data_IF_069597886689
#
_entry.id   IF_069597886689
#
_cell.length_a   1.000
_cell.length_b   1.000
_cell.length_c   1.000
_cell.angle_alpha   90.00
_cell.angle_beta   90.00
_cell.angle_gamma   90.00
#
_symmetry.space_group_name_H-M   'P 1'
#
loop_
_entity.id
_entity.type
_entity.pdbx_description
1 polymer ?
#
# COMPACT_ATOMS: atom_id res chain seq x y z
N UNK A 1 -13.94 60.70 29.02
CA UNK A 1 -14.88 59.22 28.93
C UNK A 1 -13.96 58.07 28.92
N UNK A 2 -12.97 57.75 29.64
CA UNK A 2 -11.85 56.92 29.44
C UNK A 2 -12.73 55.26 29.49
N UNK A 3 -12.33 54.60 28.30
CA UNK A 3 -12.69 53.10 28.36
C UNK A 3 -11.93 52.23 29.20
N UNK A 4 -12.05 51.11 29.87
CA UNK A 4 -10.76 50.49 30.01
C UNK A 4 -10.53 49.23 29.41
N UNK A 5 -8.66 49.21 29.27
CA UNK A 5 -8.47 47.73 28.98
C UNK A 5 -8.65 46.45 30.00
N UNK A 6 -8.77 45.47 29.00
CA UNK A 6 -9.09 44.37 29.62
C UNK A 6 -8.40 43.31 27.84
N UNK A 7 -7.36 43.06 28.50
CA UNK A 7 -6.64 41.90 27.59
C UNK A 7 -6.88 40.29 27.97
N UNK A 8 -7.78 39.96 26.88
CA UNK A 8 -7.78 38.08 27.34
C UNK A 8 -7.12 37.34 25.80
N UNK A 9 -6.06 37.06 25.50
CA UNK A 9 -5.68 36.45 24.53
C UNK A 9 -6.59 34.52 24.22
N UNK A 10 -6.34 34.57 22.74
CA UNK A 10 -5.86 33.38 22.55
C UNK A 10 -7.63 32.76 22.12
N UNK A 11 -7.57 32.87 20.45
CA UNK A 11 -8.32 31.62 20.04
C UNK A 11 -7.86 31.51 18.38
N UNK A 12 -6.26 31.22 18.46
CA UNK A 12 -5.96 30.81 16.99
C UNK A 12 -6.11 30.05 16.08
N UNK A 13 -7.04 30.03 15.22
CA UNK A 13 -7.22 29.41 13.88
C UNK A 13 -6.70 27.71 14.41
N UNK A 14 -7.82 26.66 14.25
CA UNK A 14 -7.83 25.48 14.11
C UNK A 14 -8.38 25.68 12.58
N UNK A 15 -7.99 26.06 11.14
CA UNK A 15 -7.91 25.69 10.11
C UNK A 15 -6.90 24.44 9.98
N UNK A 16 -7.62 23.03 10.27
CA UNK A 16 -7.01 21.96 9.70
C UNK A 16 -6.38 21.62 8.84
N UNK A 17 -5.20 21.43 9.04
CA UNK A 17 -4.22 21.68 7.52
C UNK A 17 -4.54 20.02 7.22
N UNK A 18 -5.82 19.83 6.12
CA UNK A 18 -5.27 18.35 5.59
C UNK A 18 -4.43 18.09 4.84
N UNK A 19 -3.29 17.32 5.71
CA UNK A 19 -2.16 17.15 5.05
C UNK A 19 -2.75 16.08 3.88
N UNK A 20 -1.31 16.43 2.71
CA UNK A 20 -2.02 15.65 1.49
C UNK A 20 -1.53 13.92 2.16
N UNK A 21 -2.65 13.05 1.69
CA UNK A 21 -1.84 11.70 1.79
C UNK A 21 -1.99 11.17 0.92
N UNK A 22 -0.28 11.21 0.68
CA UNK A 22 0.26 10.56 -0.66
C UNK A 22 0.38 9.12 -0.71
N UNK A 23 -0.48 8.55 -1.64
CA UNK A 23 -0.80 7.50 -1.84
C UNK A 23 0.69 6.19 -2.47
N UNK A 24 1.66 6.05 -1.31
CA UNK A 24 2.54 5.15 -1.36
C UNK A 24 2.80 3.85 -1.32
N UNK A 25 1.84 3.21 -2.54
CA UNK A 25 2.28 2.18 -3.27
C UNK A 25 3.65 1.47 -3.66
N UNK A 26 4.20 1.22 -2.57
CA UNK A 26 5.38 -0.05 -2.74
C UNK A 26 5.48 -0.44 -3.53
N UNK A 27 5.87 -1.11 -4.71
CA UNK A 27 5.90 -2.27 -5.98
C UNK A 27 7.63 -2.59 -5.56
N UNK A 28 8.31 -1.40 -4.88
CA UNK A 28 9.71 -2.01 -4.61
C UNK A 28 10.08 -2.90 -3.14
N UNK A 29 11.15 -3.59 -3.29
CA UNK A 29 11.56 -4.18 -2.29
C UNK A 29 12.72 -3.45 -1.65
N UNK A 30 12.90 -2.96 -0.12
CA UNK A 30 13.93 -2.12 0.39
C UNK A 30 15.30 -3.42 0.86
N UNK A 31 16.04 -2.64 -0.18
CA UNK A 31 16.80 -3.83 0.22
C UNK A 31 18.32 -3.06 1.54
N UNK A 32 17.57 -1.92 2.58
CA UNK A 32 18.86 -1.79 3.25
C UNK A 32 18.90 -2.46 4.69
N UNK A 33 19.76 -3.74 3.72
CA UNK A 33 21.35 -4.21 4.74
C UNK A 33 22.44 -2.90 4.15
N UNK A 34 22.68 -2.55 6.10
CA UNK A 34 23.95 -2.06 6.14
C UNK A 34 24.44 -0.75 5.12
N UNK A 35 23.87 0.18 4.51
CA UNK A 35 24.36 1.24 3.92
C UNK A 35 24.08 1.29 2.41
N UNK A 36 23.12 0.49 2.21
CA UNK A 36 22.76 0.95 0.23
C UNK A 36 21.58 1.33 -0.02
N UNK A 37 21.31 2.49 -0.77
CA UNK A 37 19.79 3.54 -0.56
C UNK A 37 19.34 3.02 -2.07
N UNK A 38 17.72 2.20 -2.24
CA UNK A 38 17.70 1.81 -3.37
C UNK A 38 16.34 1.16 -3.30
N UNK A 39 14.92 1.38 -4.35
CA UNK A 39 14.26 0.77 -4.38
C UNK A 39 13.93 0.32 -5.76
N UNK A 40 13.83 -1.13 -5.71
CA UNK A 40 14.14 -2.08 -7.02
C UNK A 40 12.75 -2.46 -6.88
N UNK A 41 11.45 -2.74 -8.36
CA UNK A 41 11.29 -3.36 -8.78
C UNK A 41 11.02 -4.29 -9.50
N UNK A 42 11.52 -5.77 -9.34
CA UNK A 42 11.86 -6.76 -10.54
C UNK A 42 10.67 -7.55 -11.39
N UNK A 43 8.93 -7.20 -11.09
CA UNK A 43 7.92 -7.24 -11.47
C UNK A 43 7.96 -6.72 -13.21
N UNK A 44 7.41 -7.63 -14.12
CA UNK A 44 7.06 -6.99 -15.66
C UNK A 44 6.10 -6.80 -15.60
N UNK A 45 6.63 -5.45 -16.02
CA UNK A 45 4.83 -4.23 -16.13
C UNK A 45 4.47 -4.37 -17.28
N UNK A 46 3.47 -4.58 -17.60
CA UNK A 46 2.88 -4.60 -19.03
C UNK A 46 2.43 -3.12 -19.45
N UNK A 47 3.02 -2.67 -20.51
CA UNK A 47 2.56 -1.35 -21.07
C UNK A 47 1.89 -1.13 -22.31
N UNK A 48 0.97 -0.60 -23.27
CA UNK A 48 0.35 0.03 -24.27
C UNK A 48 1.53 0.39 -25.17
N UNK A 49 1.00 1.41 -25.88
CA UNK A 49 1.80 1.95 -26.72
C UNK A 49 3.33 2.90 -26.43
N UNK A 50 3.04 3.23 -24.72
CA UNK A 50 3.71 4.26 -24.47
C UNK A 50 4.15 4.22 -22.92
N UNK A 51 5.25 4.65 -21.70
CA UNK A 51 5.39 4.58 -20.52
C UNK A 51 5.58 5.83 -20.31
N UNK A 52 4.77 6.60 -19.50
CA UNK A 52 4.78 7.81 -18.48
C UNK A 52 5.09 6.78 -16.96
N UNK A 53 6.35 8.19 -16.23
CA UNK A 53 7.11 7.54 -15.56
C UNK A 53 6.91 9.03 -14.33
N UNK A 54 6.06 9.26 -13.33
CA UNK A 54 5.83 10.12 -12.61
C UNK A 54 6.46 10.36 -11.17
N UNK A 55 7.29 11.24 -11.03
CA UNK A 55 7.95 10.90 -9.26
C UNK A 55 7.17 13.24 -9.02
N UNK A 56 6.52 12.44 -7.70
CA UNK A 56 6.09 13.39 -6.66
C UNK A 56 6.67 13.09 -5.74
N UNK A 57 7.59 14.56 -5.39
CA UNK A 57 8.95 14.57 -4.07
C UNK A 57 7.55 15.56 -2.81
N UNK A 58 7.53 14.72 -1.89
CA UNK A 58 6.50 15.40 -1.09
C UNK A 58 7.43 15.48 0.60
N UNK A 59 7.57 16.83 0.66
CA UNK A 59 8.28 17.12 2.03
C UNK A 59 8.53 19.02 1.79
N UNK A 60 9.18 19.40 2.67
CA UNK A 60 9.77 20.68 2.45
C UNK A 60 10.43 20.42 1.66
N UNK A 61 10.99 21.34 0.17
CA UNK A 61 12.12 21.51 0.21
C UNK A 61 13.35 21.79 0.78
N UNK A 62 13.80 21.13 1.57
CA UNK A 62 15.54 21.12 2.51
C UNK A 62 16.36 21.47 1.32
N UNK A 63 16.87 22.84 1.61
CA UNK A 63 18.00 23.69 0.51
C UNK A 63 19.35 22.42 0.23
N UNK A 64 18.82 21.09 0.29
CA UNK A 64 19.55 20.46 -0.68
C UNK A 64 19.74 19.74 -1.71
N UNK A 65 20.57 19.84 -2.36
CA UNK A 65 19.75 18.85 -3.94
C UNK A 65 19.55 17.83 -3.77
N UNK A 66 18.16 17.50 -4.10
CA UNK A 66 17.30 16.09 -3.77
C UNK A 66 17.66 15.15 -5.48
N UNK A 67 19.35 15.03 -5.47
CA UNK A 67 19.00 13.96 -6.40
C UNK A 67 18.88 12.28 -6.49
N UNK A 68 17.93 12.54 -7.53
CA UNK A 68 17.18 11.29 -7.70
C UNK A 68 17.51 10.59 -8.93
N UNK A 69 18.07 8.95 -8.95
CA UNK A 69 17.99 7.98 -9.79
C UNK A 69 16.79 7.77 -10.68
N UNK A 70 16.37 7.38 -11.50
CA UNK A 70 15.51 6.65 -12.06
C UNK A 70 16.29 5.97 -13.31
N UNK A 71 15.95 4.33 -12.95
CA UNK A 71 17.01 3.15 -14.33
C UNK A 71 15.50 2.66 -14.19
N UNK A 72 14.49 3.12 -15.80
CA UNK A 72 14.02 1.85 -16.67
C UNK A 72 14.37 0.98 -17.07
N UNK A 73 14.47 -0.30 -17.08
CA UNK A 73 14.53 -1.24 -17.86
C UNK A 73 13.01 -1.98 -18.87
N UNK A 74 13.45 -2.16 -19.98
CA UNK A 74 11.91 -2.87 -20.55
C UNK A 74 12.43 -3.14 -21.80
N UNK A 75 11.61 -3.88 -22.37
CA UNK A 75 11.35 -4.45 -23.86
C UNK A 75 10.40 -4.46 -24.55
N UNK A 76 9.97 -4.04 -25.76
CA UNK A 76 8.80 -4.05 -26.52
C UNK A 76 8.84 -5.55 -27.27
N UNK A 77 7.50 -5.93 -27.81
CA UNK A 77 6.88 -7.24 -28.68
C UNK A 77 7.18 -8.63 -27.54
N UNK A 78 7.80 -8.54 -26.46
CA UNK A 78 7.95 -9.41 -25.39
C UNK A 78 6.20 -10.30 -25.14
N UNK A 79 6.44 -11.23 -25.45
CA UNK A 79 5.05 -12.07 -24.82
C UNK A 79 5.11 -12.04 -23.28
N UNK A 80 4.23 -11.68 -22.93
CA UNK A 80 3.43 -11.56 -21.29
C UNK A 80 3.23 -12.57 -20.81
N UNK A 81 3.78 -13.05 -19.61
CA UNK A 81 2.57 -14.19 -19.10
C UNK A 81 2.43 -14.00 -17.43
N UNK A 82 1.93 -14.26 -16.98
CA UNK A 82 1.33 -14.12 -15.83
C UNK A 82 2.54 -14.52 -14.53
N UNK A 83 3.25 -13.81 -13.67
CA UNK A 83 4.19 -14.58 -13.24
C UNK A 83 4.02 -16.06 -12.62
N UNK A 84 5.05 -17.25 -12.84
CA UNK A 84 4.94 -18.45 -12.01
C UNK A 84 4.10 -19.24 -13.24
N UNK A 85 3.43 -19.00 -14.08
CA UNK A 85 2.89 -19.26 -15.63
C UNK A 85 2.77 -19.09 -16.87
N UNK A 86 4.20 -19.86 -17.58
CA UNK A 86 4.37 -19.43 -18.67
C UNK A 86 3.18 -20.09 -20.07
N UNK A 87 2.21 -20.66 -19.06
CA UNK A 87 1.81 -21.54 -19.97
C UNK A 87 0.40 -19.96 -20.37
N UNK A 88 0.19 -19.01 -19.09
CA UNK A 88 -0.91 -17.79 -19.29
C UNK A 88 -0.26 -16.97 -19.85
N UNK A 89 -0.52 -16.84 -20.91
CA UNK A 89 -0.33 -15.56 -21.63
C UNK A 89 -1.39 -14.40 -21.01
N UNK A 90 -0.61 -12.77 -20.80
CA UNK A 90 -1.87 -12.28 -20.45
C UNK A 90 -1.95 -11.11 -22.12
N UNK A 91 -2.81 -10.73 -22.24
CA UNK A 91 -3.46 -9.97 -23.17
C UNK A 91 -2.48 -8.43 -23.34
N UNK A 92 -1.91 -8.48 -24.45
CA UNK A 92 -2.13 -7.17 -24.60
C UNK A 92 -2.24 -5.68 -24.45
N UNK A 93 -3.65 -5.67 -24.03
CA UNK A 93 -4.84 -4.73 -23.25
C UNK A 93 -4.22 -5.18 -21.32
N UNK A 94 -4.12 -6.15 -21.28
CA UNK A 94 -3.28 -6.11 -19.76
C UNK A 94 -2.42 -4.81 -19.39
N UNK A 95 -3.04 -4.77 -17.88
CA UNK A 95 -2.27 -3.55 -17.06
C UNK A 95 -2.04 -4.08 -15.64
N UNK A 96 -0.84 -3.35 -15.08
CA UNK A 96 -1.03 -3.30 -13.83
C UNK A 96 -1.50 -2.18 -13.14
N UNK A 97 -2.50 -2.34 -11.81
CA UNK A 97 -3.08 -1.16 -11.74
C UNK A 97 -2.48 -1.45 -9.95
N UNK A 98 -2.35 -0.37 -9.03
CA UNK A 98 -1.91 -0.38 -7.78
C UNK A 98 -2.99 -0.14 -7.30
N UNK A 99 -3.60 -0.40 -5.78
CA UNK A 99 -5.20 0.16 -4.91
C UNK A 99 -4.17 0.70 -4.13
N UNK A 100 -4.20 1.38 -3.38
CA UNK A 100 -4.14 2.07 -2.41
C UNK A 100 -4.99 2.38 -1.16
N UNK A 101 -5.19 2.11 0.23
CA UNK A 101 -6.09 2.08 1.11
C UNK A 101 -5.61 3.59 2.13
N UNK A 102 -6.16 4.27 2.28
CA UNK A 102 -5.10 5.35 2.99
C UNK A 102 -5.09 4.61 4.59
N UNK A 103 -3.84 5.00 5.13
CA UNK A 103 -3.54 5.13 7.17
C UNK A 103 -5.35 5.64 7.73
N UNK A 104 -5.98 4.41 8.21
CA UNK A 104 -6.89 4.59 9.01
C UNK A 104 -7.02 3.81 10.69
N UNK A 105 -7.57 4.14 11.11
CA UNK A 105 -8.32 3.01 12.60
C UNK A 105 -8.79 2.18 12.11
N UNK A 106 -8.60 0.53 12.50
CA UNK A 106 -9.55 -0.33 11.76
C UNK A 106 -10.44 -0.72 13.09
N UNK A 107 -11.76 -0.80 13.20
CA UNK A 107 -12.74 -1.45 14.26
C UNK A 107 -12.85 -2.56 14.65
N UNK A 108 -12.91 -3.42 15.50
CA UNK A 108 -12.86 -4.86 16.04
C UNK A 108 -13.85 -5.37 15.08
N UNK A 109 -13.31 -6.53 14.57
CA UNK A 109 -14.08 -7.62 13.27
C UNK A 109 -14.40 -6.59 12.44
N UNK A 110 -13.99 -4.93 11.82
CA UNK A 110 -14.39 -4.76 10.71
C UNK A 110 -13.71 -5.27 9.39
N UNK A 111 -14.31 -5.17 8.03
CA UNK A 111 -13.79 -5.62 6.70
C UNK A 111 -13.64 -4.71 6.27
N UNK A 112 -12.32 -4.60 5.87
CA UNK A 112 -11.50 -3.69 5.22
C UNK A 112 -11.39 -4.51 3.00
N UNK A 113 -11.92 -3.65 2.49
CA UNK A 113 -12.19 -3.69 1.24
C UNK A 113 -10.28 -3.82 0.69
N UNK A 114 -9.70 -5.13 0.29
CA UNK A 114 -8.10 -4.48 0.18
C UNK A 114 -8.11 -4.38 -1.58
N UNK A 115 -8.88 -5.19 -2.27
CA UNK A 115 -9.09 -4.86 -3.75
C UNK A 115 -10.57 -5.00 -4.34
N UNK A 116 -11.13 -4.08 -5.30
CA UNK A 116 -12.14 -4.11 -5.67
C UNK A 116 -12.04 -3.71 -7.47
N UNK A 117 -12.96 -5.04 -8.26
CA UNK A 117 -12.49 -4.35 -9.61
C UNK A 117 -13.92 -5.21 -10.17
N UNK A 118 -14.22 -4.19 -11.15
CA UNK A 118 -15.19 -4.59 -12.42
C UNK A 118 -14.68 -5.79 -13.73
N UNK A 119 -13.38 -5.36 -13.62
CA UNK A 119 -12.56 -6.47 -15.09
C UNK A 119 -13.04 -7.92 -14.83
N UNK A 120 -13.35 -8.72 -15.84
CA UNK A 120 -13.89 -9.53 -15.94
C UNK A 120 -13.12 -10.62 -15.28
N UNK A 121 -12.11 -10.16 -16.24
CA UNK A 121 -10.48 -11.70 -15.47
C UNK A 121 -9.65 -10.34 -15.24
N UNK A 122 -8.77 -11.33 -14.41
CA UNK A 122 -7.49 -10.43 -13.73
C UNK A 122 -7.22 -11.04 -12.24
N UNK A 123 -6.06 -10.85 -12.05
CA UNK A 123 -4.61 -11.75 -10.93
C UNK A 123 -4.36 -10.53 -9.86
N UNK A 124 -4.25 -11.16 -8.75
CA UNK A 124 -4.00 -10.08 -7.89
C UNK A 124 -2.25 -10.37 -7.58
N UNK A 125 -1.60 -9.86 -7.88
CA UNK A 125 0.30 -10.14 -8.21
C UNK A 125 1.03 -9.73 -6.69
N UNK A 126 0.14 -9.01 -5.68
CA UNK A 126 1.09 -8.73 -4.59
C UNK A 126 0.22 -8.03 -3.87
N UNK A 127 0.00 -8.33 -2.75
CA UNK A 127 -0.89 -7.46 -0.98
C UNK A 127 0.47 -6.86 -0.62
N UNK A 128 0.37 -5.33 -0.27
CA UNK A 128 1.61 -4.80 0.90
C UNK A 128 0.30 -4.49 1.83
N UNK A 129 0.71 -4.82 3.16
CA UNK A 129 -0.03 -4.47 4.15
C UNK A 129 1.43 -3.85 5.53
N UNK A 130 1.20 -2.94 5.96
CA UNK A 130 1.19 -1.73 6.90
C UNK A 130 0.52 -1.90 8.09
N UNK A 131 0.67 -1.99 9.45
CA UNK A 131 -0.34 -1.61 10.58
C UNK A 131 0.96 -1.12 11.56
N UNK A 132 0.32 -0.15 12.05
CA UNK A 132 0.55 -0.06 13.26
C UNK A 132 -0.31 -0.13 14.71
N UNK A 133 0.03 -0.86 15.37
CA UNK A 133 -1.29 -1.17 16.32
C UNK A 133 -0.35 -0.93 17.87
N UNK A 134 -1.23 -0.34 18.85
CA UNK A 134 -0.95 -0.31 20.12
C UNK A 134 -1.31 -1.94 21.28
N UNK A 135 -0.88 -2.14 22.42
CA UNK A 135 -1.54 -2.78 23.12
C UNK A 135 -2.52 -2.49 23.81
N UNK A 136 -3.16 -2.35 24.11
CA UNK A 136 -4.86 -2.18 24.56
C UNK A 136 -5.03 -3.23 26.18
N UNK A 137 -5.55 -3.15 27.06
CA UNK A 137 -5.67 -3.40 28.90
C UNK A 137 -6.65 -4.74 27.86
N UNK A 138 -7.24 -4.83 26.76
CA UNK A 138 -7.81 -6.40 26.70
C UNK A 138 -6.94 -7.26 25.11
N UNK A 139 -6.29 -6.50 24.22
CA UNK A 139 -5.72 -7.20 23.52
C UNK A 139 -4.06 -7.15 23.47
N UNK A 140 -3.54 -7.88 22.91
CA UNK A 140 -1.90 -7.62 22.57
C UNK A 140 -1.92 -6.75 21.18
N UNK A 141 -0.36 -6.41 20.96
CA UNK A 141 -0.25 -5.20 19.58
C UNK A 141 -0.65 -5.94 18.73
N UNK A 142 -0.10 -7.72 18.82
CA UNK A 142 0.16 -8.16 17.60
C UNK A 142 -1.84 -8.88 17.02
N UNK A 143 -2.67 -8.61 17.30
CA UNK A 143 -4.08 -9.05 17.61
C UNK A 143 -4.48 -8.96 15.90
N UNK A 144 -4.27 -7.52 15.18
CA UNK A 144 -4.20 -7.48 14.14
C UNK A 144 -3.75 -9.14 12.92
N UNK A 145 -2.99 -9.42 13.54
CA UNK A 145 -2.44 -11.11 12.58
C UNK A 145 -3.76 -11.70 12.53
N UNK A 146 -4.29 -12.00 13.15
CA UNK A 146 -5.74 -12.52 13.32
C UNK A 146 -7.16 -11.90 12.87
N UNK A 147 -6.59 -11.45 11.39
CA UNK A 147 -7.60 -10.56 10.46
C UNK A 147 -7.64 -11.66 9.48
N UNK A 148 -8.48 -12.32 8.99
CA UNK A 148 -9.09 -12.98 7.60
C UNK A 148 -9.30 -13.01 6.53
N UNK A 149 -7.80 -13.39 5.44
CA UNK A 149 -8.17 -12.78 4.01
C UNK A 149 -9.35 -13.43 3.64
N UNK A 150 -10.18 -12.88 2.80
CA UNK A 150 -11.25 -13.27 2.12
C UNK A 150 -11.37 -13.09 0.62
N UNK A 151 -11.80 -13.66 -0.10
CA UNK A 151 -12.03 -13.05 -1.51
C UNK A 151 -14.23 -13.33 -1.90
N UNK A 152 -14.03 -12.65 -2.51
CA UNK A 152 -15.77 -12.61 -2.85
C UNK A 152 -15.57 -12.78 -4.55
N UNK A 153 -16.62 -13.53 -5.11
CA UNK A 153 -17.45 -13.56 -6.11
C UNK A 153 -18.05 -11.85 -6.56
N UNK A 154 -17.87 -11.82 -7.72
CA UNK A 154 -18.74 -10.57 -8.11
C UNK A 154 -19.82 -9.61 -7.83
N UNK A 155 -20.37 -11.12 -7.75
CA UNK A 155 -22.34 -10.79 -7.26
C UNK A 155 -21.67 -10.84 -5.13
N UNK A 156 -20.92 -11.03 -4.75
CA UNK A 156 -20.60 -11.44 -3.11
C UNK A 156 -21.33 -12.08 -2.39
N UNK A 157 -21.82 -13.23 -3.25
CA UNK A 157 -22.95 -14.36 -2.40
C UNK A 157 -22.11 -15.32 -2.28
N UNK A 158 -20.69 -15.32 -3.11
CA UNK A 158 -19.55 -16.68 -2.77
C UNK A 158 -18.42 -16.07 -1.70
N UNK A 159 -18.14 -16.43 -0.84
CA UNK A 159 -17.05 -16.12 -0.27
C UNK A 159 -16.16 -17.31 0.23
N UNK A 160 -14.99 -17.12 -1.01
CA UNK A 160 -13.65 -17.94 -0.43
C UNK A 160 -12.92 -17.37 0.35
N UNK A 161 -12.40 -18.65 1.78
CA UNK A 161 -11.57 -18.26 2.38
C UNK A 161 -10.33 -18.66 1.95
N UNK A 162 -9.54 -17.31 2.20
CA UNK A 162 -8.05 -17.53 1.61
C UNK A 162 -7.15 -17.66 3.15
N UNK A 163 -7.38 -17.24 3.95
CA UNK A 163 -6.70 -17.24 5.37
C UNK A 163 -7.26 -17.93 6.13
N UNK A 164 -6.70 -18.15 7.18
CA UNK A 164 -7.43 -18.33 9.25
C UNK A 164 -6.67 -17.46 9.30
N UNK A 165 -5.45 -16.37 8.94
CA UNK A 165 -4.69 -15.01 9.63
C UNK A 165 -4.53 -14.26 9.19
N UNK A 166 -4.08 -13.29 9.27
CA UNK A 166 -3.18 -11.87 8.27
C UNK A 166 -1.69 -12.46 8.07
N UNK A 167 -1.14 -13.61 9.35
CA UNK A 167 0.37 -14.11 9.33
C UNK A 167 -0.08 -15.13 8.26
N UNK A 168 -0.95 -15.76 8.39
CA UNK A 168 -1.22 -17.13 7.87
C UNK A 168 -1.28 -16.93 6.23
N UNK A 169 -1.97 -15.49 5.81
CA UNK A 169 -1.80 -15.24 4.86
C UNK A 169 -0.53 -14.82 3.75
N UNK A 170 0.73 -14.33 4.29
CA UNK A 170 1.81 -14.04 4.69
C UNK A 170 2.75 -15.16 4.83
N UNK A 171 1.82 -16.42 4.78
CA UNK A 171 3.03 -17.73 5.08
C UNK A 171 3.87 -17.42 6.11
N UNK A 172 3.26 -16.45 7.37
CA UNK A 172 4.01 -16.44 8.70
C UNK A 172 3.57 -17.28 9.48
N UNK A 173 4.05 -17.72 10.65
CA UNK A 173 3.28 -18.54 11.90
C UNK A 173 3.67 -17.87 13.48
N UNK A 174 2.93 -18.29 14.19
CA UNK A 174 2.96 -17.68 15.10
C UNK A 174 3.31 -16.33 15.75
N UNK A 175 2.50 -15.20 15.11
CA UNK A 175 2.60 -14.11 14.79
C UNK A 175 3.98 -13.21 14.44
N UNK A 176 4.25 -14.10 13.47
CA UNK A 176 5.73 -13.81 12.87
C UNK A 176 7.04 -13.96 13.60
N UNK A 177 6.65 -14.83 14.75
CA UNK A 177 7.39 -14.82 15.84
C UNK A 177 8.71 -16.11 16.02
N UNK A 178 8.83 -17.00 15.09
CA UNK A 178 9.54 -18.06 15.05
C UNK A 178 10.15 -17.98 13.72
N UNK A 179 10.22 -16.92 13.03
CA UNK A 179 11.21 -16.67 12.00
C UNK A 179 12.72 -15.74 12.29
N UNK A 180 12.48 -15.54 13.24
CA UNK A 180 13.54 -14.59 14.26
C UNK A 180 14.27 -15.53 14.88
#
# INVERSE_FOLDING_TARGET
PQEPDTERAGERNNLTTMTPVSAHGNLGQDFSGAGGSGLFNAYLIPFGSNVRVTLEFTGPSTGHLVIFWVVLRGRTKAALHLPGTPSVSLPASARLRSYYTPERPLQPLETVPLYNSSAANGAVLLVTLSVTSAPTDTYPPYHYLEGCMRAYTPSGERRFRISSGTEDYFLGTFYFNRGQ
#
